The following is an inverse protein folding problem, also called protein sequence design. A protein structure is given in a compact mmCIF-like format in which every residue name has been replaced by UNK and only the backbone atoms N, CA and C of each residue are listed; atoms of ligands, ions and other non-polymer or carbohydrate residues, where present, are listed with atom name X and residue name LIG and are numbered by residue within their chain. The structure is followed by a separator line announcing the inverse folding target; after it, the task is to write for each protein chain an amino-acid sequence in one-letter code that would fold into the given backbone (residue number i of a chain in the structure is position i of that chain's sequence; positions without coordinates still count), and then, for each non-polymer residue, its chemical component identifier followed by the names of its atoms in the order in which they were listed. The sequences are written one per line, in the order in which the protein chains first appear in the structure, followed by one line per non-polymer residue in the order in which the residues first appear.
data_IF_275074795672
#
_entry.id   IF_275074795672
#
_cell.length_a   1.000
_cell.length_b   1.000
_cell.length_c   1.000
_cell.angle_alpha   90.00
_cell.angle_beta   90.00
_cell.angle_gamma   90.00
#
_symmetry.space_group_name_H-M   'P 1'
#
loop_
_entity.id
_entity.type
_entity.pdbx_description
1 polymer ?
#
# COMPACT_ATOMS: atom_id res chain seq x y z
N UNK A 1 -48.76 31.49 21.68
CA UNK A 1 -48.37 30.26 22.09
C UNK A 1 -46.82 30.39 22.29
N UNK A 2 -45.89 29.87 23.36
CA UNK A 2 -44.46 30.07 23.62
C UNK A 2 -44.24 29.18 22.03
N UNK A 3 -42.90 29.21 21.83
CA UNK A 3 -42.36 28.47 20.48
C UNK A 3 -42.23 27.15 21.22
N UNK A 4 -41.74 25.74 20.61
CA UNK A 4 -41.24 24.83 21.44
C UNK A 4 -39.57 24.48 21.46
N UNK A 5 -39.02 24.49 22.26
CA UNK A 5 -37.34 24.43 22.06
C UNK A 5 -36.97 23.77 20.71
N UNK A 6 -36.29 24.28 19.88
CA UNK A 6 -36.04 23.12 18.97
C UNK A 6 -34.70 22.16 19.36
N UNK A 7 -34.87 20.87 18.93
CA UNK A 7 -33.77 20.39 19.63
C UNK A 7 -32.68 20.93 19.33
N UNK A 8 -31.92 20.50 20.41
CA UNK A 8 -30.21 20.94 20.16
C UNK A 8 -29.45 19.91 19.56
N UNK A 9 -28.10 20.10 19.19
CA UNK A 9 -27.41 18.61 18.61
C UNK A 9 -27.15 18.05 19.39
N UNK A 10 -26.97 16.60 18.65
CA UNK A 10 -27.11 15.60 19.48
C UNK A 10 -25.30 14.51 19.63
N UNK A 11 -24.59 14.83 20.31
CA UNK A 11 -23.30 14.12 20.38
C UNK A 11 -23.00 12.63 19.75
N UNK A 12 -22.15 12.96 18.50
CA UNK A 12 -22.04 12.00 17.51
C UNK A 12 -20.64 11.57 17.78
N UNK A 13 -20.61 10.12 18.57
CA UNK A 13 -19.11 9.47 18.65
C UNK A 13 -19.30 8.31 17.78
N UNK A 14 -17.21 8.35 16.90
CA UNK A 14 -17.20 7.62 16.26
C UNK A 14 -16.14 6.73 16.99
N UNK A 15 -15.88 5.46 16.79
CA UNK A 15 -14.60 4.71 17.24
C UNK A 15 -13.75 4.31 15.67
N UNK A 16 -12.97 5.07 15.38
CA UNK A 16 -12.31 4.57 14.61
C UNK A 16 -11.44 3.65 14.14
N UNK A 17 -11.37 2.71 15.52
CA UNK A 17 -10.25 1.98 15.15
C UNK A 17 -11.27 0.84 14.92
N UNK A 18 -12.51 0.61 15.47
CA UNK A 18 -13.61 -0.32 15.27
C UNK A 18 -13.98 -0.19 13.68
N UNK A 19 -14.05 0.75 14.00
CA UNK A 19 -14.64 1.41 11.51
C UNK A 19 -13.81 0.66 10.86
N UNK A 20 -12.16 1.05 11.22
CA UNK A 20 -10.91 0.23 10.12
C UNK A 20 -11.11 -0.47 10.43
N UNK A 21 -11.12 -1.54 11.35
CA UNK A 21 -11.39 -2.97 11.42
C UNK A 21 -12.48 -3.60 10.72
N UNK A 22 -13.44 -3.34 10.36
CA UNK A 22 -14.62 -3.73 9.90
C UNK A 22 -14.00 -3.13 8.21
N UNK A 23 -13.64 -1.95 8.16
CA UNK A 23 -12.89 -1.90 6.52
C UNK A 23 -12.44 -2.93 6.31
N UNK A 24 -11.57 -3.22 7.06
CA UNK A 24 -9.95 -4.36 6.55
C UNK A 24 -10.84 -5.60 6.53
N UNK A 25 -11.60 -5.88 7.44
CA UNK A 25 -12.10 -7.31 7.64
C UNK A 25 -13.11 -7.72 5.87
N UNK A 26 -13.70 -6.35 5.77
CA UNK A 26 -15.10 -6.23 4.51
C UNK A 26 -13.58 -5.98 3.31
N UNK A 27 -13.04 -5.74 3.41
CA UNK A 27 -11.60 -5.68 1.95
C UNK A 27 -11.20 -7.31 2.02
N UNK A 28 -10.68 -8.26 3.33
CA UNK A 28 -10.64 -9.43 3.51
C UNK A 28 -11.36 -10.23 2.24
N UNK A 29 -12.49 -9.83 3.01
CA UNK A 29 -13.83 -10.66 2.03
C UNK A 29 -14.07 -10.70 0.78
N UNK A 30 -13.78 -9.28 0.44
CA UNK A 30 -13.83 -9.26 -0.87
C UNK A 30 -13.31 -9.46 -2.06
N UNK A 31 -11.95 -9.59 -1.45
CA UNK A 31 -10.58 -10.26 -2.09
C UNK A 31 -10.75 -11.75 -2.27
N UNK A 32 -12.03 -12.82 -1.49
CA UNK A 32 -11.92 -13.69 -1.46
C UNK A 32 -11.18 -15.23 -0.89
N UNK A 33 -11.34 -16.58 -0.60
CA UNK A 33 -10.95 -17.16 0.08
C UNK A 33 -9.18 -18.14 -0.77
N UNK A 34 -9.64 -17.14 -2.25
CA UNK A 34 -8.35 -17.60 -2.89
C UNK A 34 -7.47 -16.73 -2.91
N UNK A 35 -7.59 -15.65 -2.26
CA UNK A 35 -6.18 -14.70 -2.59
C UNK A 35 -5.05 -14.76 -1.86
N UNK A 36 -3.91 -15.22 -2.15
CA UNK A 36 -2.46 -15.55 -2.05
C UNK A 36 -1.83 -13.64 -1.66
N UNK A 37 -1.84 -13.78 -0.48
CA UNK A 37 -1.17 -12.04 -0.24
C UNK A 37 0.36 -12.30 -0.74
N UNK A 38 1.09 -13.62 -0.48
CA UNK A 38 2.33 -13.22 -1.02
C UNK A 38 2.53 -13.78 -2.49
N UNK A 39 1.64 -14.58 -3.02
CA UNK A 39 1.68 -14.14 -4.41
C UNK A 39 1.35 -13.11 -5.12
N UNK A 40 0.03 -11.91 -4.64
CA UNK A 40 0.19 -10.84 -5.29
C UNK A 40 1.69 -10.01 -5.05
N UNK A 41 1.90 -9.70 -3.77
CA UNK A 41 3.32 -9.06 -3.69
C UNK A 41 4.92 -9.58 -4.45
N UNK A 42 4.41 -10.89 -4.81
CA UNK A 42 5.68 -11.53 -5.72
C UNK A 42 5.43 -10.73 -7.22
N UNK A 43 4.09 -10.86 -7.43
CA UNK A 43 3.46 -10.27 -8.64
C UNK A 43 3.52 -8.31 -8.44
N UNK A 44 3.45 -7.87 -8.08
CA UNK A 44 3.69 -6.39 -7.84
C UNK A 44 5.49 -6.26 -8.01
N UNK A 45 6.47 -7.38 -7.56
CA UNK A 45 7.79 -7.35 -7.51
C UNK A 45 7.93 -7.33 -9.43
N UNK A 46 7.64 -8.18 -9.61
CA UNK A 46 8.03 -8.86 -11.05
C UNK A 46 7.55 -7.55 -12.22
N UNK A 47 6.42 -6.72 -11.73
CA UNK A 47 5.65 -5.82 -12.68
C UNK A 47 6.86 -4.56 -12.19
N UNK A 48 7.15 -4.19 -11.45
CA UNK A 48 8.04 -3.30 -10.80
C UNK A 48 9.38 -3.17 -11.85
N UNK A 49 10.24 -4.35 -11.55
CA UNK A 49 10.94 -5.11 -12.34
C UNK A 49 11.08 -4.94 -13.94
N UNK A 50 9.96 -5.13 -14.21
CA UNK A 50 9.59 -5.36 -15.59
C UNK A 50 9.67 -3.51 -16.72
N UNK A 51 9.22 -2.56 -15.23
CA UNK A 51 8.40 -1.29 -15.42
C UNK A 51 10.04 -0.65 -15.93
N UNK A 52 11.09 -0.82 -15.06
CA UNK A 52 12.57 0.14 -15.56
C UNK A 52 13.31 -1.74 -16.00
N UNK A 53 12.65 -2.69 -16.48
CA UNK A 53 13.54 -3.06 -17.67
C UNK A 53 14.45 -2.41 -18.71
N UNK A 54 15.40 -2.91 -19.55
CA UNK A 54 15.64 -2.25 -20.48
C UNK A 54 15.81 -0.76 -20.75
N UNK A 55 16.33 -0.24 -19.50
CA UNK A 55 16.80 1.22 -19.37
C UNK A 55 18.09 1.30 -19.80
N UNK A 56 18.22 2.34 -20.78
CA UNK A 56 19.56 3.08 -21.43
C UNK A 56 20.47 3.29 -20.29
N UNK A 57 21.48 3.59 -20.48
CA UNK A 57 22.53 4.23 -19.72
C UNK A 57 22.41 5.52 -19.35
N UNK A 58 21.12 6.60 -19.64
CA UNK A 58 21.26 7.55 -19.71
C UNK A 58 19.98 7.79 -18.59
N UNK A 59 19.27 6.90 -18.79
CA UNK A 59 17.90 5.97 -17.85
C UNK A 59 18.09 5.29 -16.68
N UNK A 60 19.52 4.79 -16.69
CA UNK A 60 19.64 3.81 -15.32
C UNK A 60 20.72 5.34 -14.24
N UNK A 61 21.20 5.77 -14.88
CA UNK A 61 21.53 7.16 -14.12
C UNK A 61 20.40 8.02 -13.84
N UNK A 62 19.59 8.25 -14.33
CA UNK A 62 18.43 9.00 -13.91
C UNK A 62 17.86 8.40 -12.67
N UNK A 63 17.47 6.77 -13.08
CA UNK A 63 16.93 5.77 -12.16
C UNK A 63 17.28 5.99 -10.60
N UNK A 64 18.90 6.04 -10.97
CA UNK A 64 19.66 5.48 -9.63
C UNK A 64 19.72 6.68 -8.93
N UNK A 65 19.68 8.19 -9.36
CA UNK A 65 19.41 9.34 -8.61
C UNK A 65 17.81 9.37 -7.89
N UNK A 66 16.99 9.04 -8.53
CA UNK A 66 15.62 9.11 -8.22
C UNK A 66 15.41 7.98 -7.26
N UNK A 67 16.30 6.73 -6.82
CA UNK A 67 16.27 5.87 -5.78
C UNK A 67 16.95 6.53 -4.97
N UNK A 68 18.49 7.22 -5.14
CA UNK A 68 19.11 7.60 -4.33
C UNK A 68 18.39 9.16 -3.23
N UNK A 69 18.09 9.61 -4.18
CA UNK A 69 16.58 10.72 -3.08
C UNK A 69 15.20 10.33 -2.70
N UNK A 70 15.14 8.57 -2.62
CA UNK A 70 13.86 8.61 -1.80
C UNK A 70 12.08 8.36 -2.93
N UNK A 71 12.81 8.45 -4.19
CA UNK A 71 11.91 8.94 -4.88
C UNK A 71 10.71 7.98 -5.30
N UNK A 72 11.78 6.84 -5.88
CA UNK A 72 11.94 5.14 -6.45
C UNK A 72 12.40 4.13 -5.32
N UNK A 73 11.56 3.02 -5.49
CA UNK A 73 12.44 1.91 -4.74
C UNK A 73 13.64 1.32 -5.15
N UNK A 74 14.37 0.92 -4.71
CA UNK A 74 15.21 0.57 -4.78
C UNK A 74 14.60 -0.97 -5.25
N UNK A 75 15.72 -1.14 -6.95
CA UNK A 75 15.45 -2.69 -7.12
C UNK A 75 15.64 -3.79 -6.16
N UNK A 76 14.85 -4.45 -5.60
CA UNK A 76 15.54 -6.08 -4.70
C UNK A 76 16.46 -6.74 -5.24
N UNK A 77 17.95 -6.48 -5.22
CA UNK A 77 18.47 -7.88 -5.88
C UNK A 77 18.39 -8.30 -5.17
N UNK A 78 17.82 -9.83 -5.82
CA UNK A 78 17.57 -10.79 -4.86
C UNK A 78 18.46 -11.61 -4.16
N UNK A 79 17.91 -11.63 -2.81
CA UNK A 79 18.18 -12.09 -1.72
C UNK A 79 18.98 -13.37 -2.05
N UNK A 80 19.79 -13.27 -2.66
CA UNK A 80 20.43 -14.59 -3.11
C UNK A 80 22.44 -14.84 -2.85
N UNK A 81 22.79 -13.50 -2.28
CA UNK A 81 24.08 -13.27 -2.16
C UNK A 81 23.96 -13.06 -0.12
N UNK A 82 23.37 -13.93 1.12
CA UNK A 82 23.78 -13.86 2.11
C UNK A 82 24.88 -14.55 2.53
N UNK A 83 26.05 -14.09 2.80
CA UNK A 83 27.03 -14.84 3.12
C UNK A 83 26.90 -15.39 4.00
N UNK A 84 27.07 -17.18 4.11
CA UNK A 84 27.21 -17.92 5.49
C UNK A 84 27.68 -17.56 6.15
N UNK A 85 27.16 -17.12 7.32
CA UNK A 85 27.71 -17.57 8.56
C UNK A 85 27.02 -18.09 9.75
#
# INVERSE_FOLDING_TARGET
MPASPEPGPVPFTLDLTLEEARRRAEVLAALGPDWDPVAALRAEQAAEDLLYSGLDADQERTYALLVAAGVLPARRRDAGDAPSH
#
